data_IF_274113204513
#
_entry.id   IF_274113204513
#
_cell.length_a   1.000
_cell.length_b   1.000
_cell.length_c   1.000
_cell.angle_alpha   90.00
_cell.angle_beta   90.00
_cell.angle_gamma   90.00
#
_symmetry.space_group_name_H-M   'P 1'
#
loop_
_entity.id
_entity.type
_entity.pdbx_description
1 polymer ?
#
# COMPACT_ATOMS: atom_id res chain seq x y z
N UNK A 1 18.92 -73.69 49.00
CA UNK A 1 17.90 -74.00 47.85
C UNK A 1 18.03 -72.19 47.12
N UNK A 2 19.19 -71.73 46.06
CA UNK A 2 18.61 -71.96 44.79
C UNK A 2 17.37 -71.06 43.69
N UNK A 3 17.93 -70.26 42.99
CA UNK A 3 19.29 -69.21 42.66
C UNK A 3 18.31 -68.25 42.31
N UNK A 4 19.69 -66.92 42.98
CA UNK A 4 19.82 -66.03 42.43
C UNK A 4 20.42 -65.76 41.08
N UNK A 5 19.65 -65.29 39.69
CA UNK A 5 20.48 -64.81 38.82
C UNK A 5 19.96 -63.46 37.84
N UNK A 6 20.99 -62.72 37.33
CA UNK A 6 20.97 -61.61 36.63
C UNK A 6 20.67 -61.31 34.91
N UNK A 7 19.62 -60.86 34.63
CA UNK A 7 19.93 -60.31 33.19
C UNK A 7 18.92 -59.17 32.52
N UNK A 8 18.56 -58.17 32.86
CA UNK A 8 19.20 -57.28 31.66
C UNK A 8 18.60 -57.51 30.34
N UNK A 9 18.40 -56.12 30.23
CA UNK A 9 17.90 -55.04 28.78
C UNK A 9 16.61 -55.67 28.46
N UNK A 10 15.08 -54.77 27.95
CA UNK A 10 15.37 -53.69 26.84
C UNK A 10 14.52 -52.30 27.35
N UNK A 11 15.27 -51.13 27.29
CA UNK A 11 14.09 -49.60 27.68
C UNK A 11 14.05 -49.81 25.98
N UNK A 12 11.64 -49.23 26.48
CA UNK A 12 11.34 -48.86 25.54
C UNK A 12 10.28 -48.26 26.67
N UNK A 13 10.84 -46.94 26.59
CA UNK A 13 9.90 -45.84 27.78
C UNK A 13 8.21 -45.86 26.77
N UNK A 14 7.78 -45.79 26.39
CA UNK A 14 6.40 -45.74 25.76
C UNK A 14 5.64 -44.28 26.15
N UNK A 15 6.54 -42.94 25.71
CA UNK A 15 5.93 -41.93 26.21
C UNK A 15 4.45 -41.57 25.73
N UNK A 16 3.26 -42.17 25.98
CA UNK A 16 2.05 -41.37 26.04
C UNK A 16 2.55 -39.95 25.61
N UNK A 17 2.50 -39.49 24.50
CA UNK A 17 2.43 -38.08 23.73
C UNK A 17 1.12 -37.86 23.75
N UNK A 18 0.37 -37.55 24.80
CA UNK A 18 -0.96 -36.46 24.53
C UNK A 18 -0.49 -35.50 23.41
N UNK A 19 -1.14 -35.99 21.86
CA UNK A 19 -1.02 -35.43 20.90
C UNK A 19 -2.03 -34.55 21.46
N UNK A 20 -1.66 -33.09 21.57
CA UNK A 20 -2.82 -31.69 21.80
C UNK A 20 -3.05 -31.91 20.23
N UNK A 21 -3.83 -32.60 19.28
CA UNK A 21 -4.15 -32.26 18.18
C UNK A 21 -4.11 -30.44 18.06
N UNK A 22 -3.60 -29.67 17.77
CA UNK A 22 -3.78 -28.26 17.28
C UNK A 22 -4.53 -28.38 16.42
N UNK A 23 -5.67 -27.98 16.23
CA UNK A 23 -6.77 -27.25 15.35
C UNK A 23 -6.46 -26.37 14.91
N UNK A 24 -5.86 -26.82 13.65
CA UNK A 24 -5.46 -25.51 12.64
C UNK A 24 -6.74 -25.61 11.86
N UNK A 25 -7.02 -23.64 12.22
CA UNK A 25 -8.20 -23.29 11.34
C UNK A 25 -8.16 -24.17 9.79
N UNK A 26 -9.35 -24.12 9.63
CA UNK A 26 -10.11 -24.89 8.12
C UNK A 26 -9.40 -23.76 7.40
N UNK A 27 -8.00 -24.10 6.29
CA UNK A 27 -8.51 -23.18 5.74
C UNK A 27 -9.32 -22.72 4.64
N UNK A 28 -9.35 -21.66 4.09
CA UNK A 28 -10.64 -21.27 2.93
C UNK A 28 -10.13 -21.32 1.86
N UNK A 29 -10.61 -22.11 0.97
CA UNK A 29 -10.30 -21.92 -0.50
C UNK A 29 -11.18 -21.58 -1.67
N UNK A 30 -11.05 -20.70 -2.60
CA UNK A 30 -11.52 -20.54 -3.25
C UNK A 30 -11.20 -21.69 -4.50
N UNK A 31 -12.21 -22.35 -5.26
CA UNK A 31 -12.12 -23.00 -6.54
C UNK A 31 -12.81 -22.77 -7.33
N UNK A 32 -12.57 -22.64 -8.79
CA UNK A 32 -13.56 -22.68 -9.64
C UNK A 32 -13.50 -23.50 -10.89
N UNK A 33 -14.23 -23.96 -11.44
CA UNK A 33 -14.15 -24.94 -12.25
C UNK A 33 -15.40 -25.75 -12.93
N UNK A 34 -15.77 -26.58 -13.44
CA UNK A 34 -17.55 -27.09 -13.80
C UNK A 34 -17.79 -27.62 -12.97
N UNK A 35 -18.82 -27.14 -12.56
CA UNK A 35 -20.01 -27.35 -11.47
C UNK A 35 -20.99 -28.41 -12.39
N UNK A 36 -21.18 -29.40 -11.62
CA UNK A 36 -22.29 -30.12 -11.82
C UNK A 36 -22.65 -31.34 -11.13
N UNK A 37 -23.55 -31.93 -11.20
CA UNK A 37 -24.97 -32.75 -10.54
C UNK A 37 -23.80 -34.38 -9.92
N UNK A 38 -23.29 -34.43 -8.99
CA UNK A 38 -22.45 -35.92 -8.96
C UNK A 38 -23.37 -37.25 -9.20
N UNK A 39 -24.39 -37.14 -9.22
CA UNK A 39 -25.73 -38.32 -9.36
C UNK A 39 -26.08 -38.06 -10.50
N UNK A 40 -26.56 -37.09 -11.28
CA UNK A 40 -27.33 -36.85 -12.55
C UNK A 40 -26.39 -37.37 -13.81
N UNK A 41 -25.15 -36.22 -13.32
CA UNK A 41 -24.14 -36.51 -14.51
C UNK A 41 -23.21 -37.06 -14.40
N UNK A 42 -22.58 -37.58 -13.01
CA UNK A 42 -21.12 -38.24 -12.81
C UNK A 42 -21.22 -39.66 -12.69
N UNK A 43 -22.57 -39.74 -11.64
CA UNK A 43 -23.21 -41.15 -11.53
C UNK A 43 -22.33 -41.71 -10.54
N UNK A 44 -21.86 -40.96 -9.72
CA UNK A 44 -21.11 -41.07 -8.38
C UNK A 44 -21.73 -41.18 -6.73
N UNK A 45 -22.79 -40.75 -6.86
CA UNK A 45 -23.58 -40.70 -5.64
C UNK A 45 -24.96 -40.94 -5.87
N UNK A 46 -25.44 -41.81 -4.72
CA UNK A 46 -26.95 -41.97 -5.03
C UNK A 46 -28.11 -40.81 -4.61
N UNK A 47 -27.82 -40.05 -4.36
CA UNK A 47 -28.72 -38.81 -4.19
C UNK A 47 -27.89 -37.47 -4.96
N UNK A 48 -28.81 -36.54 -5.12
CA UNK A 48 -28.70 -35.74 -5.75
C UNK A 48 -27.67 -34.11 -5.32
N UNK A 49 -25.98 -34.52 -5.52
CA UNK A 49 -25.03 -33.95 -4.95
C UNK A 49 -24.44 -32.74 -5.77
N UNK A 50 -23.84 -31.72 -5.74
CA UNK A 50 -23.28 -30.82 -6.30
C UNK A 50 -21.58 -31.30 -6.33
N UNK A 51 -20.93 -31.40 -7.34
CA UNK A 51 -19.62 -31.49 -7.57
C UNK A 51 -19.02 -30.27 -8.42
N UNK A 52 -17.41 -30.30 -8.20
CA UNK A 52 -17.12 -29.40 -8.80
C UNK A 52 -15.64 -29.66 -9.35
N UNK A 53 -15.44 -30.09 -10.65
CA UNK A 53 -14.40 -30.10 -11.11
C UNK A 53 -13.31 -28.98 -11.37
N UNK A 54 -12.48 -28.78 -10.55
CA UNK A 54 -11.43 -28.10 -10.88
C UNK A 54 -9.87 -28.71 -10.99
N UNK A 55 -9.58 -27.94 -12.14
CA UNK A 55 -8.40 -28.55 -13.03
C UNK A 55 -8.61 -30.15 -12.92
N UNK A 56 -8.05 -31.18 -12.53
CA UNK A 56 -8.06 -32.98 -12.75
C UNK A 56 -8.80 -33.24 -11.59
N UNK A 57 -8.95 -32.16 -10.38
CA UNK A 57 -9.55 -32.87 -8.76
C UNK A 57 -11.29 -32.42 -9.24
N UNK A 58 -11.69 -33.81 -8.56
CA UNK A 58 -13.17 -34.28 -8.32
C UNK A 58 -13.55 -33.82 -6.57
N UNK A 59 -14.03 -32.51 -6.82
CA UNK A 59 -14.71 -31.92 -5.36
C UNK A 59 -16.36 -32.56 -4.83
N UNK A 60 -16.44 -33.03 -4.11
CA UNK A 60 -17.92 -33.37 -3.31
C UNK A 60 -18.62 -31.83 -3.02
N UNK A 61 -19.47 -31.35 -3.15
CA UNK A 61 -20.14 -30.18 -2.04
C UNK A 61 -20.87 -30.66 -0.97
N UNK A 62 -20.39 -31.01 -0.02
CA UNK A 62 -21.35 -30.97 0.94
C UNK A 62 -22.59 -30.80 1.38
N UNK A 63 -23.95 -31.29 1.67
CA UNK A 63 -24.74 -31.23 1.30
C UNK A 63 -25.56 -30.18 2.56
N UNK A 64 -24.95 -28.65 2.58
CA UNK A 64 -25.13 -27.45 3.40
C UNK A 64 -25.99 -26.79 3.05
N UNK A 65 -26.82 -25.75 3.52
CA UNK A 65 -27.59 -24.67 2.88
C UNK A 65 -27.40 -24.32 1.76
N UNK A 66 -25.87 -23.79 1.27
CA UNK A 66 -25.51 -23.19 0.65
C UNK A 66 -25.59 -24.43 -0.99
N UNK A 67 -25.00 -25.45 -0.71
CA UNK A 67 -24.81 -26.49 -1.37
C UNK A 67 -26.22 -26.79 -2.16
N UNK A 68 -27.18 -27.16 -1.42
CA UNK A 68 -28.27 -27.06 -1.32
C UNK A 68 -29.26 -26.18 -2.19
N UNK A 69 -29.52 -24.93 -1.92
CA UNK A 69 -29.91 -23.16 -2.94
C UNK A 69 -29.37 -23.76 -3.74
N UNK A 70 -28.16 -23.71 -4.23
CA UNK A 70 -27.37 -24.02 -5.73
C UNK A 70 -27.61 -25.09 -6.56
N UNK A 71 -28.12 -25.68 -6.26
CA UNK A 71 -28.56 -27.20 -6.86
C UNK A 71 -29.13 -27.01 -8.06
N UNK A 72 -30.32 -26.26 -8.21
CA UNK A 72 -30.88 -26.13 -9.26
C UNK A 72 -29.97 -25.40 -10.68
N UNK A 73 -28.92 -25.13 -10.62
CA UNK A 73 -28.20 -24.07 -11.45
C UNK A 73 -27.42 -25.91 -11.78
N UNK A 74 -27.33 -27.10 -11.24
CA UNK A 74 -26.10 -28.02 -11.66
C UNK A 74 -27.16 -29.17 -12.11
N UNK A 75 -28.19 -29.21 -11.37
CA UNK A 75 -28.93 -30.53 -11.49
C UNK A 75 -28.52 -31.53 -12.83
N UNK A 76 -29.35 -31.06 -14.43
CA UNK A 76 -29.46 -31.54 -15.07
C UNK A 76 -28.28 -30.99 -16.34
N UNK A 77 -27.37 -30.33 -15.73
CA UNK A 77 -26.82 -29.57 -16.81
C UNK A 77 -25.04 -29.57 -15.86
N UNK A 78 -24.45 -28.53 -17.02
CA UNK A 78 -22.76 -27.96 -16.33
C UNK A 78 -22.72 -26.54 -16.45
N UNK A 79 -22.43 -25.92 -15.43
CA UNK A 79 -22.01 -24.62 -15.44
C UNK A 79 -20.48 -24.68 -15.00
N UNK A 80 -19.82 -23.45 -15.73
CA UNK A 80 -19.00 -23.46 -14.75
C UNK A 80 -18.88 -22.19 -13.32
N UNK A 81 -18.34 -22.55 -12.26
CA UNK A 81 -18.64 -22.13 -11.15
C UNK A 81 -17.71 -21.41 -10.13
N UNK A 82 -17.61 -20.91 -9.34
CA UNK A 82 -16.72 -20.65 -8.30
C UNK A 82 -17.29 -20.69 -6.71
N UNK A 83 -16.74 -21.76 -5.88
CA UNK A 83 -17.08 -22.30 -4.71
C UNK A 83 -16.15 -21.80 -3.73
N UNK A 84 -16.34 -21.28 -2.62
CA UNK A 84 -15.47 -21.21 -1.32
C UNK A 84 -15.86 -21.84 -0.13
N UNK A 85 -15.04 -22.20 0.30
CA UNK A 85 -15.29 -23.24 1.44
C UNK A 85 -13.94 -23.75 1.69
N UNK A 86 -14.13 -24.70 2.95
CA UNK A 86 -13.30 -25.53 3.35
C UNK A 86 -12.98 -26.61 2.71
N UNK A 87 -12.21 -27.45 2.37
CA UNK A 87 -12.14 -28.83 2.17
C UNK A 87 -11.28 -30.43 2.87
N UNK A 88 -12.14 -30.86 3.04
CA UNK A 88 -11.70 -32.60 4.16
C UNK A 88 -11.66 -33.03 3.45
N UNK A 89 -10.82 -34.32 3.59
CA UNK A 89 -10.49 -35.50 2.45
C UNK A 89 -11.74 -36.58 3.26
N UNK A 90 -12.25 -36.65 2.79
CA UNK A 90 -13.59 -38.02 3.82
C UNK A 90 -13.64 -39.64 2.77
N UNK A 91 -13.24 -40.43 3.11
CA UNK A 91 -12.76 -41.80 3.00
C UNK A 91 -11.96 -41.54 1.52
N UNK A 92 -11.16 -40.43 1.31
CA UNK A 92 -10.18 -40.87 -0.19
C UNK A 92 -10.97 -39.97 -1.01
N UNK A 93 -12.15 -38.95 -0.96
CA UNK A 93 -12.71 -37.93 -1.77
C UNK A 93 -12.64 -36.95 -1.07
N UNK A 94 -11.83 -35.90 -1.86
CA UNK A 94 -12.18 -34.42 -1.66
C UNK A 94 -13.41 -33.78 -1.33
N UNK A 95 -13.77 -33.17 -0.16
CA UNK A 95 -15.39 -32.82 0.08
C UNK A 95 -15.19 -31.08 0.20
N UNK A 96 -15.45 -30.52 -0.51
CA UNK A 96 -15.78 -28.96 0.04
C UNK A 96 -17.19 -28.65 0.81
N UNK A 97 -17.15 -27.85 1.85
CA UNK A 97 -17.89 -27.07 2.35
C UNK A 97 -18.02 -26.28 2.25
N UNK A 98 -18.77 -25.95 0.89
CA UNK A 98 -19.10 -24.49 0.30
C UNK A 98 -19.61 -23.99 1.54
N UNK A 99 -19.07 -22.70 1.80
CA UNK A 99 -19.87 -21.61 2.64
C UNK A 99 -20.45 -20.17 1.51
N UNK A 100 -19.89 -20.52 0.08
CA UNK A 100 -20.51 -19.46 -1.06
C UNK A 100 -20.44 -20.61 -2.34
N UNK A 101 -21.54 -20.38 -3.44
CA UNK A 101 -21.11 -20.84 -4.45
C UNK A 101 -21.93 -19.59 -5.58
N UNK A 102 -21.18 -19.48 -6.64
CA UNK A 102 -21.73 -18.50 -7.79
C UNK A 102 -21.44 -19.00 -9.26
N UNK A 103 -22.15 -18.74 -9.87
CA UNK A 103 -22.60 -18.86 -11.23
C UNK A 103 -21.00 -18.19 -12.38
N UNK A 104 -20.03 -18.38 -12.50
CA UNK A 104 -18.92 -17.90 -13.54
C UNK A 104 -19.81 -16.97 -14.17
N UNK A 105 -19.72 -15.29 -13.89
CA UNK A 105 -20.21 -13.99 -14.40
C UNK A 105 -20.57 -13.43 -13.46
N UNK A 106 -21.26 -13.92 -12.53
CA UNK A 106 -22.15 -13.51 -11.11
C UNK A 106 -20.79 -12.57 -10.40
N UNK A 107 -20.03 -13.05 -10.12
CA UNK A 107 -18.85 -12.09 -9.76
C UNK A 107 -18.88 -10.89 -10.38
N UNK A 108 -19.18 -10.26 -11.06
CA UNK A 108 -19.63 -8.77 -11.37
C UNK A 108 -20.54 -7.75 -10.86
N UNK A 109 -21.68 -8.89 -10.19
CA UNK A 109 -23.01 -8.30 -9.43
C UNK A 109 -22.77 -8.41 -7.99
N UNK A 110 -22.10 -9.56 -7.19
CA UNK A 110 -21.87 -9.66 -6.08
C UNK A 110 -20.82 -9.58 -4.97
N UNK A 111 -19.65 -8.57 -6.24
CA UNK A 111 -18.71 -7.76 -5.16
C UNK A 111 -19.26 -7.13 -4.52
N UNK A 112 -20.38 -5.84 -4.03
CA UNK A 112 -20.72 -5.00 -3.87
C UNK A 112 -21.27 -5.78 -2.33
N UNK A 113 -21.37 -6.88 -2.11
CA UNK A 113 -22.04 -7.84 -0.68
C UNK A 113 -20.97 -8.82 0.27
N UNK A 114 -19.79 -8.34 0.21
CA UNK A 114 -19.04 -9.23 1.24
C UNK A 114 -17.87 -8.05 1.80
N UNK A 115 -18.47 -7.08 2.21
CA UNK A 115 -17.97 -6.03 3.00
C UNK A 115 -18.72 -6.83 4.45
N UNK A 116 -17.62 -7.84 5.17
CA UNK A 116 -17.69 -7.47 6.79
C UNK A 116 -17.06 -8.71 6.96
N UNK A 117 -15.24 -8.43 7.06
CA UNK A 117 -14.94 -9.34 7.91
C UNK A 117 -13.28 -8.82 8.01
N UNK A 118 -12.90 -8.60 6.59
CA UNK A 118 -11.61 -7.97 6.60
C UNK A 118 -11.26 -6.91 5.63
N UNK A 119 -10.98 -5.74 6.41
CA UNK A 119 -11.33 -4.42 5.63
C UNK A 119 -10.38 -4.41 4.44
N UNK A 120 -10.20 -5.32 3.20
CA UNK A 120 -9.34 -5.44 2.73
C UNK A 120 -9.80 -5.51 0.89
N UNK A 121 -8.92 -5.24 -0.19
CA UNK A 121 -9.68 -4.83 -1.37
C UNK A 121 -8.70 -5.44 -2.11
N UNK A 122 -9.05 -6.37 -3.62
CA UNK A 122 -8.32 -7.11 -4.35
C UNK A 122 -7.49 -5.98 -5.34
N UNK A 123 -6.65 -5.81 -5.98
CA UNK A 123 -6.33 -5.07 -6.98
C UNK A 123 -4.69 -6.18 -7.89
N UNK A 124 -5.53 -6.07 -9.14
CA UNK A 124 -4.83 -6.89 -10.56
C UNK A 124 -4.21 -6.04 -11.06
N UNK A 125 -2.85 -6.18 -11.83
CA UNK A 125 -1.99 -5.68 -12.45
C UNK A 125 -0.43 -5.87 -12.61
N UNK A 126 0.23 -5.45 -13.11
CA UNK A 126 1.55 -5.52 -13.35
C UNK A 126 2.42 -5.16 -11.57
N UNK A 127 3.03 -5.74 -10.82
CA UNK A 127 4.22 -5.75 -10.36
C UNK A 127 5.31 -5.20 -10.67
N UNK A 128 5.89 -4.19 -10.06
CA UNK A 128 6.85 -3.31 -10.59
C UNK A 128 7.85 -2.86 -9.52
N UNK A 129 9.13 -2.85 -9.22
CA UNK A 129 9.62 -1.73 -8.23
C UNK A 129 9.67 -0.80 -8.65
N UNK A 130 9.11 0.19 -8.03
CA UNK A 130 9.20 1.67 -8.48
C UNK A 130 10.59 2.45 -8.56
N UNK A 131 11.56 2.14 -7.78
CA UNK A 131 13.02 2.52 -8.08
C UNK A 131 13.54 1.72 -9.45
N UNK A 132 13.96 0.27 -9.29
CA UNK A 132 14.65 -0.47 -10.62
C UNK A 132 13.83 -0.52 -11.76
N UNK A 133 12.50 -0.55 -12.02
CA UNK A 133 12.11 -0.60 -13.07
C UNK A 133 11.55 1.07 -13.64
N UNK A 134 10.67 1.46 -12.70
CA UNK A 134 9.87 2.79 -12.37
C UNK A 134 10.49 3.87 -12.53
N UNK A 135 11.96 3.91 -12.00
CA UNK A 135 13.08 4.80 -11.55
C UNK A 135 12.08 6.41 -11.36
N UNK A 136 10.70 5.86 -10.16
CA UNK A 136 10.39 7.06 -9.46
C UNK A 136 11.19 7.19 -8.43
N UNK A 137 11.80 6.16 -7.25
CA UNK A 137 11.79 6.53 -6.02
C UNK A 137 13.81 6.12 -5.97
N UNK A 138 14.16 6.72 -4.96
CA UNK A 138 15.66 6.59 -4.68
C UNK A 138 15.71 5.02 -3.94
N UNK A 139 15.12 4.57 -3.58
CA UNK A 139 14.95 3.40 -2.63
C UNK A 139 14.14 2.62 -2.92
N UNK A 140 14.36 1.14 -3.12
CA UNK A 140 13.64 0.14 -3.47
C UNK A 140 12.32 -0.17 -3.19
N UNK A 141 11.00 0.39 -3.66
CA UNK A 141 9.96 0.08 -3.29
C UNK A 141 8.76 -0.53 -4.46
N UNK A 142 7.94 -1.31 -3.67
CA UNK A 142 6.94 -2.33 -4.57
C UNK A 142 5.85 -1.40 -4.77
N UNK A 143 5.35 -1.55 -6.22
CA UNK A 143 4.32 -1.20 -6.77
C UNK A 143 3.73 -2.04 -7.73
N UNK A 144 2.19 -1.45 -7.97
CA UNK A 144 1.38 -1.93 -9.08
C UNK A 144 0.94 -1.15 -9.88
N UNK A 145 0.95 -1.51 -11.25
CA UNK A 145 0.25 -0.80 -12.16
C UNK A 145 -1.20 -1.42 -12.50
N UNK A 146 -2.42 -0.32 -12.44
CA UNK A 146 -3.66 -1.23 -12.40
C UNK A 146 -4.21 0.01 -13.51
N UNK A 147 -4.73 -0.75 -14.58
CA UNK A 147 -5.31 0.15 -15.85
C UNK A 147 -4.13 1.62 -16.29
N UNK A 148 -3.27 1.11 -15.80
CA UNK A 148 -1.56 2.12 -16.78
C UNK A 148 -1.70 3.30 -15.48
N UNK A 149 -1.86 3.08 -14.70
CA UNK A 149 -1.92 3.88 -12.96
C UNK A 149 -1.19 3.11 -11.94
N UNK A 150 0.01 3.64 -11.48
CA UNK A 150 1.06 3.33 -10.18
C UNK A 150 0.04 3.35 -9.06
N UNK A 151 0.00 2.27 -8.16
CA UNK A 151 -0.47 2.25 -6.56
C UNK A 151 1.05 1.82 -6.28
N UNK A 152 1.32 2.76 -4.74
CA UNK A 152 2.37 2.33 -4.11
C UNK A 152 2.18 1.50 -2.89
N UNK A 153 2.66 0.31 -3.13
CA UNK A 153 2.48 -0.60 -2.00
C UNK A 153 3.56 0.01 -1.10
N UNK A 154 3.15 -0.40 0.42
CA UNK A 154 2.99 0.17 1.59
C UNK A 154 4.23 -0.64 2.12
N UNK A 155 5.51 0.23 2.70
CA UNK A 155 6.51 -1.12 3.51
C UNK A 155 5.96 -1.32 4.41
N UNK A 156 5.65 -2.77 4.73
CA UNK A 156 5.41 -4.10 5.31
C UNK A 156 6.15 -5.30 5.26
N UNK A 157 5.44 -6.25 5.82
CA UNK A 157 6.84 -7.52 6.01
C UNK A 157 6.40 -8.20 4.19
N UNK A 158 4.99 -7.97 4.52
CA UNK A 158 4.27 -9.13 2.43
C UNK A 158 5.16 -8.39 1.64
N UNK A 159 5.39 -6.67 1.23
CA UNK A 159 5.64 -6.13 0.34
C UNK A 159 7.14 -6.20 0.38
N UNK A 160 7.91 -6.31 1.48
CA UNK A 160 9.23 -6.42 1.82
C UNK A 160 9.71 -8.23 0.69
N UNK A 161 8.94 -9.33 0.99
CA UNK A 161 8.91 -10.53 0.88
C UNK A 161 8.85 -10.70 -0.56
N UNK A 162 8.27 -10.04 -1.00
CA UNK A 162 7.63 -9.48 -2.72
C UNK A 162 8.92 -9.08 -3.32
N UNK A 163 9.41 -8.66 -2.87
CA UNK A 163 10.52 -7.34 -3.31
C UNK A 163 10.81 -7.71 -4.84
N UNK A 164 11.88 -9.51 -4.46
CA UNK A 164 12.60 -9.86 -5.75
C UNK A 164 11.67 -10.31 -6.75
N UNK A 165 10.71 -10.84 -6.57
CA UNK A 165 10.07 -10.76 -7.72
C UNK A 165 9.64 -9.79 -8.37
N UNK A 166 9.36 -8.44 -8.06
CA UNK A 166 8.81 -7.37 -8.75
C UNK A 166 10.67 -6.36 -9.15
N UNK A 167 11.82 -6.34 -8.42
CA UNK A 167 12.97 -5.89 -8.58
C UNK A 167 13.68 -5.93 -9.99
N UNK A 168 13.69 -5.11 -10.54
CA UNK A 168 14.26 -5.37 -12.23
C UNK A 168 13.59 -5.94 -12.84
N UNK A 169 12.74 -6.05 -12.72
CA UNK A 169 11.67 -7.26 -13.97
C UNK A 169 10.22 -6.74 -13.47
N UNK A 170 9.46 -6.59 -14.35
CA UNK A 170 7.24 -6.41 -13.92
C UNK A 170 7.00 -7.44 -14.32
N UNK A 171 6.04 -7.88 -13.11
CA UNK A 171 5.33 -9.52 -12.92
C UNK A 171 4.07 -9.48 -12.60
N UNK A 172 3.18 -9.92 -13.83
CA UNK A 172 1.69 -9.98 -13.79
C UNK A 172 1.80 -10.28 -11.75
N UNK A 173 0.80 -9.31 -11.12
CA UNK A 173 0.68 -9.48 -9.42
C UNK A 173 -0.72 -9.20 -9.44
N UNK A 174 -1.63 -10.21 -8.19
CA UNK A 174 -2.30 -9.79 -7.87
C UNK A 174 -1.89 -9.36 -6.33
N UNK A 175 -2.04 -8.24 -5.65
CA UNK A 175 -2.17 -7.41 -4.54
C UNK A 175 -3.50 -7.26 -3.61
N UNK A 176 -3.53 -8.25 -2.76
CA UNK A 176 -4.96 -8.18 -1.44
C UNK A 176 -4.06 -6.86 -0.41
N UNK A 177 -5.36 -6.13 -0.05
CA UNK A 177 -4.62 -4.91 1.07
C UNK A 177 -5.60 -3.98 0.76
N UNK A 178 -5.35 -2.78 1.97
CA UNK A 178 -6.46 -2.15 2.17
C UNK A 178 -5.84 -0.70 1.17
N UNK A 179 -6.59 -0.20 0.52
CA UNK A 179 -6.26 1.39 -0.35
C UNK A 179 -6.53 2.26 0.70
N UNK A 180 -5.31 3.32 0.84
CA UNK A 180 -5.94 4.33 1.47
C UNK A 180 -5.17 5.47 0.49
N UNK A 181 -6.26 6.15 1.03
CA UNK A 181 -5.38 7.46 -0.25
C UNK A 181 -5.35 8.81 0.86
N UNK A 182 -3.69 8.22 1.23
CA UNK A 182 -3.00 9.57 2.06
C UNK A 182 -2.41 10.14 0.76
N UNK A 183 -3.26 11.99 0.87
CA UNK A 183 -3.37 12.83 -0.05
C UNK A 183 -3.16 12.22 -1.23
N UNK A 184 -4.36 11.96 -2.01
CA UNK A 184 -4.47 11.71 -3.64
C UNK A 184 -3.42 10.59 -4.30
N UNK A 185 -2.30 10.03 -3.16
CA UNK A 185 -1.33 8.79 -3.65
C UNK A 185 -2.10 7.66 -3.36
N UNK A 186 -2.81 7.06 -4.49
CA UNK A 186 -3.23 5.43 -3.74
C UNK A 186 -2.45 4.49 -3.43
N UNK A 187 -2.21 4.52 -2.33
CA UNK A 187 -1.23 2.95 -1.76
C UNK A 187 -1.74 2.12 -1.28
N UNK A 188 -1.66 1.39 -0.73
CA UNK A 188 -2.02 -0.24 -0.82
C UNK A 188 -0.78 -0.90 0.45
N UNK A 189 -2.24 -1.07 1.82
CA UNK A 189 -1.11 -1.51 2.67
C UNK A 189 -1.61 -2.84 2.53
N UNK A 190 -0.82 -3.93 2.14
CA UNK A 190 -0.47 -5.69 1.36
C UNK A 190 -0.57 -6.07 2.15
N UNK A 191 -1.80 -7.07 2.44
CA UNK A 191 -1.75 -8.54 3.07
C UNK A 191 -1.62 -9.26 2.84
N UNK A 192 -1.32 -9.31 1.46
CA UNK A 192 -1.08 -10.29 0.62
C UNK A 192 -0.77 -9.86 -0.17
N UNK A 193 0.45 -10.59 -1.52
CA UNK A 193 1.31 -10.42 -2.93
C UNK A 193 1.08 -12.15 -3.45
N UNK A 194 0.62 -12.09 -4.54
CA UNK A 194 0.94 -13.36 -5.22
C UNK A 194 1.05 -12.97 -7.24
N UNK A 195 1.48 -13.79 -7.68
CA UNK A 195 1.92 -13.80 -9.27
C UNK A 195 0.65 -14.19 -9.88
N UNK A 196 0.40 -13.34 -10.32
CA UNK A 196 -1.24 -13.62 -11.32
C UNK A 196 -0.60 -14.73 -12.36
N UNK A 197 -1.28 -15.69 -12.88
CA UNK A 197 -1.69 -16.77 -14.03
C UNK A 197 -2.18 -16.04 -14.78
N UNK A 198 -1.27 -14.86 -16.02
CA UNK A 198 -1.98 -14.78 -17.04
C UNK A 198 -0.81 -14.00 -17.80
N UNK A 199 -1.00 -14.14 -19.28
CA UNK A 199 0.04 -13.64 -20.21
C UNK A 199 0.17 -12.05 -20.20
N UNK A 200 1.81 -11.76 -20.11
CA UNK A 200 2.46 -10.27 -19.66
C UNK A 200 1.57 -9.73 -20.90
N UNK A 201 0.98 -8.59 -20.18
CA UNK A 201 0.71 -7.19 -21.49
C UNK A 201 2.17 -6.69 -21.58
N UNK A 202 2.76 -6.66 -22.84
CA UNK A 202 4.12 -5.84 -23.20
C UNK A 202 3.95 -4.23 -23.07
N UNK A 203 4.70 -4.00 -22.29
CA UNK A 203 4.67 -2.75 -21.93
C UNK A 203 5.74 -2.20 -23.39
N UNK A 204 4.77 -1.29 -24.18
CA UNK A 204 5.47 -0.80 -25.72
C UNK A 204 6.00 0.04 -25.12
N UNK A 205 8.03 -0.31 -25.38
CA UNK A 205 8.90 0.90 -25.01
C UNK A 205 8.97 1.74 -26.04
N UNK A 206 7.63 2.26 -26.39
CA UNK A 206 7.50 3.78 -27.12
C UNK A 206 7.73 4.61 -25.95
N UNK A 207 9.17 5.64 -26.44
CA UNK A 207 10.00 6.37 -26.27
C UNK A 207 8.99 7.97 -25.23
N UNK A 208 8.85 7.42 -24.00
CA UNK A 208 8.06 8.59 -23.29
C UNK A 208 8.32 8.18 -21.63
N UNK A 209 9.66 8.95 -21.58
CA UNK A 209 9.77 8.82 -19.87
C UNK A 209 8.80 8.88 -18.85
N UNK A 210 8.42 8.68 -18.50
CA UNK A 210 7.29 8.54 -17.26
C UNK A 210 8.26 9.71 -16.27
N UNK A 211 7.81 10.66 -15.77
CA UNK A 211 8.82 11.87 -14.82
C UNK A 211 8.35 10.89 -13.66
N UNK A 212 9.56 11.36 -12.55
CA UNK A 212 9.66 10.52 -11.44
C UNK A 212 8.34 11.03 -10.70
N UNK A 213 7.50 10.93 -10.04
CA UNK A 213 6.65 11.40 -9.35
C UNK A 213 7.57 12.27 -8.16
N UNK A 214 7.52 13.57 -7.75
CA UNK A 214 8.18 14.14 -6.65
C UNK A 214 7.13 14.93 -5.61
N UNK A 215 7.60 15.08 -5.03
CA UNK A 215 7.18 15.69 -3.41
C UNK A 215 7.73 17.04 -3.56
N UNK A 216 7.01 17.99 -3.80
CA UNK A 216 7.22 19.45 -3.41
C UNK A 216 6.60 20.28 -2.80
N UNK A 217 7.31 21.17 -1.54
CA UNK A 217 6.57 21.98 -0.55
C UNK A 217 6.51 23.71 -1.20
N UNK A 218 6.24 24.65 -0.40
CA UNK A 218 6.44 25.90 -1.02
C UNK A 218 4.63 26.60 -0.97
N UNK A 219 4.73 27.88 -0.94
CA UNK A 219 3.48 28.73 -1.15
C UNK A 219 2.72 28.56 -2.65
N UNK A 220 1.60 27.84 -2.22
CA UNK A 220 0.49 27.78 -3.65
C UNK A 220 -0.02 29.16 -3.61
N UNK A 221 -0.90 29.21 -4.41
CA UNK A 221 -1.29 30.86 -5.09
C UNK A 221 -1.81 30.56 -6.63
N UNK A 222 -2.90 31.19 -7.05
CA UNK A 222 -3.25 31.15 -8.01
C UNK A 222 -2.67 32.21 -9.09
N UNK A 223 -2.16 31.93 -10.19
CA UNK A 223 -1.43 32.85 -10.87
C UNK A 223 -2.33 34.18 -11.57
N UNK A 224 -3.95 34.31 -12.41
CA UNK A 224 -4.52 34.75 -12.10
C UNK A 224 -4.91 36.10 -10.87
N UNK A 225 -5.11 35.15 -9.84
CA UNK A 225 -5.65 36.39 -8.60
C UNK A 225 -4.96 36.76 -7.55
N UNK A 226 -4.25 35.59 -7.89
CA UNK A 226 -3.64 36.16 -6.27
C UNK A 226 -1.50 36.77 -7.09
N UNK A 227 -1.51 36.15 -8.49
CA UNK A 227 0.12 36.39 -8.85
C UNK A 227 -0.40 37.46 -10.04
N UNK A 228 -1.62 37.32 -10.35
CA UNK A 228 -1.44 38.50 -11.75
C UNK A 228 -1.08 38.28 -12.98
N UNK A 229 -0.54 37.12 -12.99
CA UNK A 229 -0.15 36.55 -14.35
C UNK A 229 -1.01 35.42 -15.61
N UNK A 230 -1.70 35.91 -15.15
CA UNK A 230 -2.58 34.78 -16.65
C UNK A 230 -4.16 35.81 -16.56
N UNK A 231 -4.89 35.49 -17.46
CA UNK A 231 -5.89 35.70 -17.36
C UNK A 231 -6.78 34.77 -16.91
N UNK A 232 -6.80 33.40 -17.26
CA UNK A 232 -7.54 32.68 -16.43
C UNK A 232 -6.59 31.83 -14.88
N UNK A 233 -7.98 31.57 -14.25
CA UNK A 233 -7.72 30.98 -12.81
C UNK A 233 -6.14 29.31 -13.38
N UNK A 234 -5.83 29.47 -12.69
CA UNK A 234 -4.51 28.60 -12.62
C UNK A 234 -4.08 28.26 -11.38
N UNK A 235 -3.63 27.07 -10.93
CA UNK A 235 -2.74 27.10 -9.38
C UNK A 235 -1.48 26.64 -10.11
N UNK A 236 -0.73 27.52 -9.08
CA UNK A 236 0.86 27.38 -8.98
C UNK A 236 1.00 27.18 -7.44
N UNK A 237 2.47 26.97 -7.76
CA UNK A 237 3.24 26.88 -6.22
C UNK A 237 4.68 27.60 -6.47
N UNK A 238 5.30 28.60 -5.99
CA UNK A 238 6.10 28.86 -5.56
C UNK A 238 6.77 28.36 -4.37
N UNK A 239 8.27 27.78 -4.68
CA UNK A 239 9.10 27.80 -3.64
C UNK A 239 10.83 28.18 -4.05
N UNK A 240 11.47 28.39 -3.41
CA UNK A 240 13.05 28.53 -3.08
C UNK A 240 13.73 27.18 -3.17
N UNK A 241 14.61 27.08 -4.16
CA UNK A 241 15.92 26.10 -4.39
C UNK A 241 17.02 26.47 -4.65
N UNK A 242 17.94 26.08 -3.71
CA UNK A 242 19.38 26.74 -3.54
C UNK A 242 18.92 28.45 -3.80
N UNK A 243 18.50 29.02 -2.74
CA UNK A 243 18.10 30.28 -2.74
C UNK A 243 17.38 31.04 -3.72
N UNK A 244 17.18 30.48 -5.28
CA UNK A 244 17.02 30.43 -6.31
C UNK A 244 15.16 30.21 -5.85
N UNK A 245 14.11 31.60 -6.31
CA UNK A 245 12.64 31.14 -6.23
C UNK A 245 12.32 30.30 -7.32
N UNK A 246 11.39 29.13 -7.51
CA UNK A 246 11.20 28.91 -8.81
C UNK A 246 9.99 28.73 -8.77
N UNK A 247 8.64 29.26 -10.34
CA UNK A 247 7.53 28.84 -10.15
C UNK A 247 7.01 27.77 -10.86
N UNK A 248 6.27 26.60 -10.24
CA UNK A 248 5.75 26.02 -10.45
C UNK A 248 4.45 25.67 -10.98
N UNK A 249 4.47 25.99 -12.43
CA UNK A 249 2.34 25.94 -12.86
C UNK A 249 1.75 24.73 -12.83
N UNK A 250 0.65 24.87 -12.36
CA UNK A 250 -0.51 23.17 -11.92
C UNK A 250 -0.78 23.01 -12.95
N UNK A 251 -0.68 22.01 -13.93
CA UNK A 251 -1.70 21.61 -15.19
C UNK A 251 -2.98 21.59 -14.42
N UNK A 252 -4.12 21.96 -15.41
CA UNK A 252 -5.73 21.55 -15.07
C UNK A 252 -5.73 20.36 -15.46
N UNK A 253 -6.18 20.11 -13.93
CA UNK A 253 -6.95 18.69 -14.05
C UNK A 253 -7.89 18.72 -12.87
N UNK A 254 -8.30 17.52 -12.50
CA UNK A 254 -9.03 17.48 -11.17
C UNK A 254 -8.44 18.09 -10.03
N UNK A 255 -7.53 17.57 -9.30
CA UNK A 255 -6.48 17.40 -8.22
C UNK A 255 -6.67 18.89 -8.18
N UNK A 256 -6.02 19.70 -9.31
CA UNK A 256 -5.83 20.83 -9.10
C UNK A 256 -6.89 21.88 -9.22
N UNK A 257 -7.76 21.58 -9.59
CA UNK A 257 -9.04 22.19 -10.13
C UNK A 257 -9.86 21.57 -8.76
N UNK A 258 -9.96 20.95 -8.15
CA UNK A 258 -10.60 20.82 -6.70
C UNK A 258 -10.06 21.65 -5.62
N UNK A 259 -8.82 21.88 -5.40
CA UNK A 259 -8.11 22.55 -4.89
C UNK A 259 -8.08 23.97 -4.96
N UNK A 260 -8.22 24.60 -6.12
CA UNK A 260 -7.96 25.89 -6.12
C UNK A 260 -8.93 26.87 -5.35
N UNK A 261 -10.10 26.48 -4.96
CA UNK A 261 -10.51 27.16 -3.58
C UNK A 261 -9.40 27.67 -2.65
N UNK A 262 -8.61 26.88 -2.13
CA UNK A 262 -8.11 27.47 -1.00
C UNK A 262 -6.27 28.23 -1.52
N UNK A 263 -6.87 28.48 -2.76
CA UNK A 263 -5.55 29.50 -3.58
C UNK A 263 -5.94 30.78 -3.90
N UNK A 264 -7.34 30.37 -4.94
CA UNK A 264 -7.97 31.65 -5.14
C UNK A 264 -7.88 33.13 -4.63
N UNK A 265 -7.46 33.40 -5.15
CA UNK A 265 -7.23 35.24 -4.51
C UNK A 265 -6.41 35.72 -2.40
N UNK A 266 -5.58 34.05 -2.66
CA UNK A 266 -5.18 33.79 -0.88
C UNK A 266 -3.76 32.67 -1.89
N UNK A 267 -2.96 32.92 -0.82
CA UNK A 267 -1.89 32.26 -0.57
C UNK A 267 -1.93 31.28 0.43
N UNK A 268 -1.50 30.21 0.18
CA UNK A 268 -1.14 29.14 1.43
C UNK A 268 0.06 28.07 0.95
N UNK A 269 0.44 28.00 2.30
CA UNK A 269 1.67 27.04 2.66
C UNK A 269 1.17 25.66 1.88
N UNK A 270 1.59 24.81 1.51
CA UNK A 270 1.31 23.31 0.63
C UNK A 270 2.32 22.58 0.55
N UNK A 271 1.73 21.04 0.71
CA UNK A 271 2.73 20.22 -0.05
C UNK A 271 1.71 19.50 -1.26
N UNK A 272 2.47 19.46 -2.55
CA UNK A 272 2.15 19.27 -3.46
C UNK A 272 2.80 17.59 -3.97
N UNK A 273 2.11 17.09 -4.48
CA UNK A 273 2.97 15.87 -4.73
C UNK A 273 1.86 15.48 -6.76
N UNK A 274 3.54 15.17 -7.28
CA UNK A 274 2.89 15.34 -8.54
C UNK A 274 4.35 15.00 -9.57
N UNK A 275 4.00 15.27 -10.86
CA UNK A 275 4.89 14.99 -11.90
C UNK A 275 5.24 16.35 -12.27
N UNK A 276 6.79 16.40 -12.91
CA UNK A 276 7.29 17.60 -13.34
C UNK A 276 7.54 17.49 -14.62
N UNK A 277 6.88 18.34 -15.70
CA UNK A 277 7.04 18.90 -17.13
C UNK A 277 8.16 19.96 -16.98
N UNK A 278 9.37 19.86 -17.97
CA UNK A 278 9.88 21.18 -18.20
C UNK A 278 9.44 21.68 -19.86
N UNK A 279 8.30 22.63 -20.34
CA UNK A 279 8.16 23.08 -21.54
C UNK A 279 8.92 24.23 -21.78
N UNK A 280 9.54 24.43 -22.40
CA UNK A 280 10.50 25.90 -22.63
C UNK A 280 11.41 26.10 -21.08
N UNK A 281 10.73 27.55 -21.25
CA UNK A 281 10.98 28.15 -19.71
C UNK A 281 10.07 28.15 -18.45
N UNK A 282 9.27 27.12 -19.18
CA UNK A 282 7.89 26.93 -17.76
C UNK A 282 7.71 25.46 -17.34
N UNK A 283 8.04 25.44 -15.98
CA UNK A 283 7.76 24.48 -15.07
C UNK A 283 6.10 23.73 -15.18
N UNK A 284 6.11 22.74 -15.51
CA UNK A 284 4.45 22.48 -15.44
C UNK A 284 4.46 20.81 -14.47
N UNK A 285 3.73 21.05 -13.63
CA UNK A 285 3.71 20.00 -12.58
C UNK A 285 2.62 20.00 -12.47
N UNK A 286 2.41 18.50 -12.72
CA UNK A 286 0.80 17.71 -12.94
C UNK A 286 0.59 17.22 -11.56
N UNK A 287 0.10 17.90 -10.50
CA UNK A 287 -0.56 17.40 -9.07
C UNK A 287 -1.20 16.25 -9.15
N UNK A 288 -0.63 15.31 -8.32
CA UNK A 288 -1.25 14.25 -8.18
C UNK A 288 -2.17 14.26 -6.73
N UNK A 289 -1.81 15.02 -5.71
CA UNK A 289 -1.79 15.24 -4.81
C UNK A 289 -1.74 16.81 -4.24
N UNK A 290 -2.30 17.88 -3.12
CA UNK A 290 -2.77 18.72 -2.82
C UNK A 290 -3.08 18.69 -1.17
N UNK A 291 -2.27 19.30 -0.85
CA UNK A 291 -2.13 19.38 0.94
C UNK A 291 -1.88 20.96 1.42
N UNK A 292 -2.68 21.58 2.45
CA UNK A 292 -2.29 22.71 3.26
C UNK A 292 -1.62 21.93 4.32
N UNK A 293 -0.08 22.47 4.53
CA UNK A 293 0.75 22.57 5.83
C UNK A 293 -0.32 22.67 6.90
N UNK A 294 0.31 21.98 7.75
CA UNK A 294 -0.70 22.27 9.16
C UNK A 294 0.81 23.22 9.68
N UNK A 295 0.07 24.13 10.32
CA UNK A 295 0.24 24.92 11.41
C UNK A 295 0.56 24.26 12.77
N UNK A 296 1.79 24.65 13.53
CA UNK A 296 2.01 24.15 14.86
C UNK A 296 3.06 24.82 15.22
N UNK A 297 3.09 25.06 16.53
CA UNK A 297 3.76 25.45 17.87
C UNK A 297 4.40 24.12 18.18
N UNK A 298 6.27 23.95 17.99
CA UNK A 298 6.75 23.16 18.51
C UNK A 298 7.61 23.71 19.68
N UNK A 299 7.43 22.42 20.94
CA UNK A 299 7.87 22.86 22.38
C UNK A 299 8.80 21.41 22.32
N UNK A 300 10.66 21.90 21.96
CA UNK A 300 11.28 20.97 22.40
C UNK A 300 12.98 21.08 22.43
N UNK A 301 13.73 20.92 22.05
CA UNK A 301 15.03 20.99 21.91
C UNK A 301 15.53 20.90 20.63
N UNK A 302 16.06 22.10 20.56
CA UNK A 302 16.93 22.53 18.92
C UNK A 302 18.23 22.35 19.21
N UNK A 303 18.68 21.35 18.14
CA UNK A 303 20.03 21.49 17.72
C UNK A 303 20.50 21.01 16.37
N UNK A 304 21.81 20.85 15.73
CA UNK A 304 22.07 20.06 15.00
C UNK A 304 21.84 19.13 14.24
N UNK A 305 20.80 18.70 13.26
CA UNK A 305 21.13 17.31 12.51
C UNK A 305 22.72 17.05 12.26
N UNK A 306 23.71 17.89 11.46
CA UNK A 306 25.18 17.35 11.79
C UNK A 306 25.89 17.20 12.61
N UNK A 307 26.02 18.33 13.99
CA UNK A 307 26.88 17.99 15.17
C UNK A 307 26.71 17.34 16.13
N UNK A 308 25.07 17.06 16.56
CA UNK A 308 24.84 16.69 17.51
C UNK A 308 24.25 15.30 17.03
N UNK A 309 23.16 15.07 16.28
CA UNK A 309 23.21 13.44 15.67
C UNK A 309 23.61 12.80 14.46
N UNK A 310 24.43 13.25 13.82
CA UNK A 310 25.57 12.89 13.07
C UNK A 310 24.97 12.35 12.10
N UNK A 311 23.19 12.69 11.59
CA UNK A 311 22.41 12.72 10.25
C UNK A 311 22.60 13.32 9.36
N UNK A 312 23.35 14.29 9.18
CA UNK A 312 23.76 15.31 7.97
C UNK A 312 24.71 15.43 7.52
N UNK A 313 25.21 15.33 6.37
CA UNK A 313 26.55 15.58 5.95
C UNK A 313 26.91 17.37 6.27
N UNK A 314 25.71 18.10 6.02
CA UNK A 314 25.92 19.45 6.16
C UNK A 314 25.44 20.29 7.70
N UNK A 315 25.81 20.97 8.09
CA UNK A 315 24.67 21.57 9.27
C UNK A 315 23.18 21.78 9.03
N UNK A 316 22.39 21.55 9.44
CA UNK A 316 20.81 21.52 9.31
C UNK A 316 20.47 21.59 10.11
N UNK A 317 19.42 22.58 11.08
CA UNK A 317 18.89 22.39 12.30
C UNK A 317 17.64 21.25 12.65
N UNK A 318 17.05 21.33 13.39
CA UNK A 318 16.01 20.50 14.30
C UNK A 318 15.81 20.83 15.13
N UNK A 319 14.53 20.33 15.68
CA UNK A 319 14.06 20.23 17.23
C UNK A 319 13.60 18.99 17.12
N UNK A 320 14.31 18.93 18.45
CA UNK A 320 13.47 17.11 18.88
C UNK A 320 12.09 17.42 20.09
N UNK A 321 11.36 16.44 19.56
CA UNK A 321 9.86 16.85 20.56
C UNK A 321 10.07 15.39 21.04
N UNK A 322 9.89 14.80 22.28
CA UNK A 322 9.75 13.67 22.62
C UNK A 322 8.03 13.81 22.60
N UNK A 323 7.49 12.92 22.80
CA UNK A 323 5.97 12.32 22.63
C UNK A 323 5.99 10.97 23.24
N UNK A 324 4.83 10.48 23.93
CA UNK A 324 5.02 9.18 24.30
C UNK A 324 6.10 8.53 24.83
N UNK A 325 7.46 9.20 25.13
CA UNK A 325 8.79 8.37 25.39
C UNK A 325 9.60 8.53 23.89
N UNK A 326 9.11 8.80 22.70
CA UNK A 326 9.86 8.55 21.90
C UNK A 326 10.43 10.12 21.38
N UNK A 327 11.51 10.27 20.46
CA UNK A 327 11.92 11.67 19.83
C UNK A 327 11.14 11.69 18.38
N UNK A 328 10.54 12.49 18.58
CA UNK A 328 10.41 12.95 17.03
C UNK A 328 11.36 14.35 16.69
N UNK A 329 12.04 13.93 15.66
CA UNK A 329 13.13 14.81 14.50
C UNK A 329 12.77 15.66 14.11
N UNK A 330 12.38 16.84 13.65
CA UNK A 330 11.46 17.94 12.68
C UNK A 330 12.78 18.46 12.33
N UNK A 331 13.16 18.22 11.36
CA UNK A 331 14.30 18.64 10.48
C UNK A 331 13.95 20.11 9.91
N UNK A 332 14.56 21.25 10.05
CA UNK A 332 14.60 22.75 9.93
C UNK A 332 14.55 23.11 8.52
N UNK A 333 13.71 23.86 7.40
CA UNK A 333 14.56 24.38 6.37
C UNK A 333 15.22 25.50 6.60
N UNK A 334 15.92 25.19 5.79
CA UNK A 334 16.88 26.53 5.22
C UNK A 334 16.64 27.58 4.99
N UNK A 335 15.52 28.32 5.72
CA UNK A 335 15.15 29.51 5.43
C UNK A 335 15.80 30.63 6.59
N UNK A 336 15.31 31.99 6.50
CA UNK A 336 15.97 32.95 7.20
C UNK A 336 15.85 32.69 8.91
N UNK A 337 14.74 32.18 9.32
CA UNK A 337 14.68 32.22 10.83
C UNK A 337 15.55 30.84 11.34
N UNK A 338 15.76 29.39 10.47
CA UNK A 338 16.17 29.13 10.83
C UNK A 338 17.81 28.91 10.44
N UNK A 339 18.26 29.88 9.34
CA UNK A 339 19.47 29.79 9.11
C UNK A 339 20.24 31.33 10.08
N UNK A 340 19.50 31.77 10.91
CA UNK A 340 19.95 33.02 11.77
C UNK A 340 20.02 32.21 13.13
N UNK A 341 19.46 30.86 13.24
CA UNK A 341 18.89 30.23 14.73
C UNK A 341 20.50 29.74 14.48
N UNK A 342 21.53 29.50 13.74
CA UNK A 342 21.79 28.25 13.74
C UNK A 342 23.22 28.39 14.59
N UNK A 343 23.79 29.58 14.49
CA UNK A 343 24.84 29.96 15.62
C UNK A 343 24.61 29.54 17.09
N UNK A 344 23.00 29.51 17.88
CA UNK A 344 22.47 28.68 18.94
C UNK A 344 22.78 27.64 19.18
N UNK A 345 22.61 26.67 18.37
CA UNK A 345 22.69 24.99 17.87
C UNK A 345 23.72 24.66 17.43
N UNK A 346 25.38 24.93 16.80
CA UNK A 346 26.40 24.73 16.58
C UNK A 346 27.02 23.67 17.71
N UNK A 347 27.02 22.87 17.57
CA UNK A 347 27.62 21.65 18.77
C UNK A 347 26.94 21.97 19.86
N UNK A 348 25.87 22.32 20.19
CA UNK A 348 25.35 22.82 21.48
C UNK A 348 23.05 22.51 21.19
N UNK A 349 22.62 21.79 22.36
CA UNK A 349 21.56 21.85 22.09
C UNK A 349 20.83 23.35 22.95
N UNK A 350 19.80 23.45 22.84
CA UNK A 350 19.01 24.65 23.05
C UNK A 350 17.20 24.09 23.30
N UNK A 351 16.47 24.54 24.87
CA UNK A 351 14.97 24.27 24.59
C UNK A 351 14.54 25.54 24.12
N UNK A 352 13.18 25.22 23.13
CA UNK A 352 13.19 26.40 22.29
C UNK A 352 11.32 25.97 22.42
N UNK A 353 10.94 27.30 21.66
CA UNK A 353 9.58 27.24 21.23
C UNK A 353 9.78 27.83 19.69
N UNK A 354 9.09 27.22 18.93
CA UNK A 354 9.25 27.51 17.50
C UNK A 354 7.57 27.44 17.03
N UNK A 355 7.36 28.15 16.54
CA UNK A 355 6.29 28.76 15.65
C UNK A 355 6.31 27.95 13.94
N UNK A 356 5.25 27.42 13.59
CA UNK A 356 5.78 27.01 11.49
C UNK A 356 4.70 26.61 11.36
N UNK A 357 5.18 25.64 10.00
CA UNK A 357 4.30 24.50 8.91
C UNK A 357 4.81 23.41 9.52
N UNK A 358 4.49 21.97 9.28
CA UNK A 358 4.83 21.15 8.98
C UNK A 358 4.75 20.26 7.62
N UNK A 359 5.55 19.56 7.04
CA UNK A 359 5.17 18.77 5.96
C UNK A 359 6.13 17.55 6.25
N UNK A 360 5.42 16.58 5.53
CA UNK A 360 6.07 15.37 5.59
C UNK A 360 6.74 15.05 4.49
N UNK A 361 8.23 15.11 4.29
CA UNK A 361 8.28 15.17 2.48
C UNK A 361 9.14 13.35 2.87
N UNK A 362 8.64 12.68 2.09
CA UNK A 362 8.92 11.25 1.88
C UNK A 362 9.32 10.51 3.15
N UNK A 363 8.38 10.59 4.36
CA UNK A 363 8.73 10.09 5.28
C UNK A 363 9.13 10.54 6.90
N UNK A 364 10.10 11.75 6.29
CA UNK A 364 10.34 12.73 6.96
C UNK A 364 9.68 13.90 7.63
N UNK A 365 9.58 14.12 9.25
CA UNK A 365 9.05 15.53 9.24
C UNK A 365 9.86 16.76 9.01
N UNK A 366 9.79 17.70 8.24
CA UNK A 366 10.32 18.77 8.37
C UNK A 366 9.42 20.10 8.55
N UNK A 367 10.34 20.90 9.02
CA UNK A 367 9.34 22.32 9.96
C UNK A 367 10.07 23.57 9.39
N UNK A 368 9.01 24.27 8.49
CA UNK A 368 9.60 25.54 7.93
C UNK A 368 9.36 26.24 9.24
N UNK A 369 10.06 26.95 9.80
CA UNK A 369 9.67 27.61 11.05
C UNK A 369 9.61 29.34 10.50
N UNK A 370 8.88 29.93 10.95
CA UNK A 370 7.80 31.45 11.33
C UNK A 370 8.98 32.01 12.30
N UNK A 371 8.94 31.26 13.49
CA UNK A 371 9.61 31.95 14.91
C UNK A 371 9.94 30.83 15.57
N UNK A 372 11.54 31.36 16.14
CA UNK A 372 12.34 30.63 17.04
C UNK A 372 12.43 31.50 18.22
N UNK A 373 11.94 30.80 19.34
CA UNK A 373 12.51 31.41 20.64
C UNK A 373 12.78 30.36 21.75
N UNK A 374 14.03 31.17 22.22
CA UNK A 374 14.70 30.30 23.33
C UNK A 374 14.03 30.28 24.58
N UNK A 375 13.52 29.35 25.20
CA UNK A 375 13.20 29.44 26.65
C UNK A 375 13.95 29.75 27.44
#
# INVERSE_FOLDING_TARGET
MKKTLLALSCAMALVMGYQSSVFADPVEVTLSGTGSCAKCKLKQTDACQNALKSGDTLYLLEHNAVSKAFHKNLCSGTANITAVGSVKDVKGKKVLVATKISLAGDVAKSEVAEKKASGDQTFKGTGVCTKCISKLTSACQNGIIIDGKLHFLEHNDVSKAYHEKVCQKSTPTVVYGKLTEVGGVKKITASKIEEASGKQSKVDTGKKKVPASLTIKGTGSCLKCALKKSDTCQNALTTSINGKEKLYVFAKNECSNGFHKNLCSAQAEIVAIGTLAEEGDQSIFTPTSLKLQEKKTLTGEALCLKCELKQARTCQNAIRVSVDGKDLIYALDQNKVSRSFHSKVCQSTVAVVAQGTIANMNGKLEFTASEISVK
#
